data_IF_036044426526
#
_entry.id   IF_036044426526
#
_cell.length_a   1.000
_cell.length_b   1.000
_cell.length_c   1.000
_cell.angle_alpha   90.00
_cell.angle_beta   90.00
_cell.angle_gamma   90.00
#
_symmetry.space_group_name_H-M   'P 1'
#
loop_
_entity.id
_entity.type
_entity.pdbx_description
1 polymer ?
#
# COMPACT_ATOMS: atom_id res chain seq x y z
N UNK A 1 -1.53 -1.85 24.78
CA UNK A 1 -0.68 -2.28 22.98
C UNK A 1 -0.60 -1.27 22.53
N UNK A 2 0.65 -1.00 22.27
CA UNK A 2 1.34 -0.19 21.23
C UNK A 2 1.13 -0.70 20.26
N UNK A 3 -0.26 0.17 19.32
CA UNK A 3 -0.14 -0.99 18.09
C UNK A 3 0.94 0.34 17.40
N UNK A 4 1.75 -0.90 16.62
CA UNK A 4 3.11 -0.60 16.03
C UNK A 4 3.33 0.12 14.97
N UNK A 5 4.52 1.51 15.27
CA UNK A 5 4.86 2.56 14.61
C UNK A 5 5.06 1.93 12.83
N UNK A 6 4.84 0.72 12.93
CA UNK A 6 5.19 -0.09 11.44
C UNK A 6 3.92 0.35 10.72
N UNK A 7 2.74 0.58 11.08
CA UNK A 7 1.47 0.12 9.92
C UNK A 7 1.54 1.94 9.81
N UNK A 8 1.69 3.32 10.56
CA UNK A 8 1.84 4.40 10.02
C UNK A 8 2.56 5.02 8.98
N UNK A 9 3.42 3.86 8.83
CA UNK A 9 4.75 4.24 8.03
C UNK A 9 4.20 4.13 6.17
N UNK A 10 3.70 2.55 5.94
CA UNK A 10 3.00 2.65 4.24
C UNK A 10 2.00 3.45 4.46
N UNK A 11 0.86 3.19 5.23
CA UNK A 11 -0.56 4.39 5.33
C UNK A 11 0.20 6.07 4.95
N UNK A 12 1.06 6.47 5.59
CA UNK A 12 2.15 7.67 5.55
C UNK A 12 2.67 7.68 3.67
N UNK A 13 3.06 6.61 3.37
CA UNK A 13 3.66 6.70 1.96
C UNK A 13 2.55 6.81 1.28
N UNK A 14 1.58 5.82 1.30
CA UNK A 14 0.31 6.39 0.12
C UNK A 14 -0.19 7.33 0.17
N UNK A 15 -0.52 8.23 1.90
CA UNK A 15 -1.30 9.45 2.12
C UNK A 15 0.03 10.60 0.89
N UNK A 16 1.26 10.48 0.57
CA UNK A 16 2.02 11.60 0.07
C UNK A 16 1.98 11.24 -1.28
N UNK A 17 1.26 10.07 -1.65
CA UNK A 17 0.52 10.14 -3.07
C UNK A 17 -0.69 10.34 -3.43
N UNK A 18 -1.76 10.67 -2.39
CA UNK A 18 -2.65 11.66 -2.70
C UNK A 18 -3.83 10.51 -2.67
N UNK A 19 -3.33 9.08 -2.21
CA UNK A 19 -3.82 7.84 -2.55
C UNK A 19 -4.30 7.58 -1.08
N UNK A 20 -5.86 6.92 -1.18
CA UNK A 20 -6.14 6.72 0.15
C UNK A 20 -6.15 4.85 0.74
N UNK A 21 -5.70 4.39 1.54
CA UNK A 21 -5.92 3.17 1.61
C UNK A 21 -7.23 2.73 2.12
N UNK A 22 -8.54 1.84 1.46
CA UNK A 22 -9.27 1.19 1.84
C UNK A 22 -9.15 0.33 2.96
N UNK A 23 -8.88 -1.29 2.32
CA UNK A 23 -8.38 -2.07 2.00
C UNK A 23 -7.09 -3.07 2.24
N UNK A 24 -6.58 -3.85 2.99
CA UNK A 24 -5.74 -4.61 2.60
C UNK A 24 -5.65 -6.37 2.91
N UNK A 25 -5.59 -6.87 1.96
CA UNK A 25 -6.22 -8.52 1.57
C UNK A 25 -5.07 -8.89 1.65
N UNK A 26 -4.35 -9.67 2.85
CA UNK A 26 -3.37 -10.51 3.19
C UNK A 26 -3.43 -12.12 1.94
N UNK A 27 -2.83 -12.42 1.11
CA UNK A 27 -3.03 -13.61 0.76
C UNK A 27 -1.58 -14.61 1.25
N UNK A 28 -1.48 -16.06 0.77
CA UNK A 28 -0.52 -16.13 1.61
C UNK A 28 1.13 -16.32 0.94
N UNK A 29 1.24 -15.66 -0.14
CA UNK A 29 2.43 -15.43 -0.85
C UNK A 29 2.43 -14.01 -1.30
N UNK A 30 1.51 -13.04 -1.28
CA UNK A 30 1.84 -11.39 -1.43
C UNK A 30 0.78 -10.39 -0.24
N UNK A 31 0.33 -9.41 -0.67
CA UNK A 31 -0.48 -8.65 -0.05
C UNK A 31 -1.14 -7.83 -1.11
N UNK A 32 -2.65 -7.84 -1.39
CA UNK A 32 -3.24 -6.84 -2.00
C UNK A 32 -4.00 -5.36 -1.44
N UNK A 33 -3.33 -4.45 -1.74
CA UNK A 33 -4.14 -3.03 -1.20
C UNK A 33 -5.07 -2.16 -2.04
N UNK A 34 -6.19 -2.38 -1.68
CA UNK A 34 -7.34 -1.56 -1.96
C UNK A 34 -7.34 0.31 -1.73
N UNK A 35 -6.73 0.86 -2.86
CA UNK A 35 -6.22 2.27 -2.78
C UNK A 35 -7.77 3.16 -3.44
N UNK A 36 -8.21 4.47 -3.20
CA UNK A 36 -9.15 5.07 -3.56
C UNK A 36 -7.87 5.86 -4.24
N UNK A 37 -8.06 6.84 -5.33
CA UNK A 37 -7.10 7.68 -6.28
C UNK A 37 -7.79 9.21 -6.21
N UNK A 38 -7.20 9.93 -6.17
CA UNK A 38 -7.67 11.61 -5.99
C UNK A 38 -8.75 11.42 -7.44
N UNK A 39 -8.70 10.66 -8.45
CA UNK A 39 -9.70 10.99 -9.41
C UNK A 39 -10.99 10.25 -8.92
N UNK A 40 -11.22 9.79 -7.56
CA UNK A 40 -12.21 8.82 -6.94
C UNK A 40 -12.11 7.62 -7.86
N UNK A 41 -11.07 7.03 -8.27
CA UNK A 41 -11.20 5.61 -8.38
C UNK A 41 -10.47 4.68 -7.74
N UNK A 42 -11.23 3.31 -7.45
CA UNK A 42 -10.98 2.07 -6.99
C UNK A 42 -9.77 1.61 -7.86
N UNK A 43 -8.86 1.70 -7.23
CA UNK A 43 -7.46 0.65 -7.79
C UNK A 43 -7.31 -0.70 -6.71
N UNK A 44 -7.21 -1.83 -7.09
CA UNK A 44 -6.00 -3.22 -6.41
C UNK A 44 -4.90 -3.15 -6.56
N UNK A 45 -3.89 -2.99 -6.08
CA UNK A 45 -2.46 -3.17 -6.26
C UNK A 45 -2.12 -4.25 -5.88
N UNK A 46 -1.49 -5.12 -6.48
CA UNK A 46 -0.74 -6.17 -6.23
C UNK A 46 0.16 -6.04 -6.11
N UNK A 47 0.83 -6.42 -4.54
CA UNK A 47 1.94 -6.15 -4.49
C UNK A 47 2.94 -7.27 -4.46
N UNK A 48 4.44 -7.85 -4.96
CA UNK A 48 4.77 -8.80 -5.25
C UNK A 48 5.45 -9.92 -4.32
N UNK A 49 5.09 -9.05 -3.10
CA UNK A 49 4.94 -10.01 -1.72
C UNK A 49 4.85 -9.43 -0.62
N UNK A 50 4.51 -9.77 1.09
CA UNK A 50 4.21 -9.60 2.35
C UNK A 50 5.21 -7.69 2.05
N UNK A 51 4.02 -6.45 2.33
CA UNK A 51 4.60 -5.46 2.31
C UNK A 51 5.43 -5.37 3.69
N UNK A 52 5.43 -6.25 4.37
CA UNK A 52 6.74 -5.88 5.92
C UNK A 52 7.95 -7.08 5.55
N UNK A 53 7.55 -7.31 4.35
CA UNK A 53 9.40 -7.75 3.93
C UNK A 53 9.61 -6.77 2.60
N UNK A 54 9.23 -5.59 3.08
CA UNK A 54 9.85 -4.66 1.71
C UNK A 54 9.80 -3.41 2.39
N UNK A 55 10.87 -2.65 1.99
CA UNK A 55 11.29 -1.44 2.53
C UNK A 55 9.89 -0.58 1.97
N UNK A 56 9.69 0.86 2.31
CA UNK A 56 8.73 1.85 1.90
C UNK A 56 8.78 2.18 0.82
N UNK A 57 10.14 2.41 0.48
CA UNK A 57 10.64 3.12 -0.76
C UNK A 57 10.51 2.28 -2.29
N UNK A 58 10.46 0.41 -1.80
CA UNK A 58 10.09 -0.35 -2.65
C UNK A 58 8.72 -0.38 -2.93
N UNK A 59 7.94 -0.45 -1.55
CA UNK A 59 6.53 -0.15 -1.84
C UNK A 59 6.13 0.95 -2.78
N UNK A 60 6.88 2.12 -2.48
CA UNK A 60 6.06 3.12 -2.82
C UNK A 60 6.49 3.11 -4.75
N UNK A 61 7.34 2.58 -5.34
CA UNK A 61 7.91 2.10 -6.39
C UNK A 61 6.73 1.34 -6.70
N UNK A 62 6.45 0.15 -6.56
CA UNK A 62 5.36 -0.70 -6.75
C UNK A 62 4.23 0.06 -6.83
N UNK A 63 3.68 0.95 -5.88
CA UNK A 63 2.59 1.58 -6.12
C UNK A 63 2.10 2.32 -7.23
N UNK A 64 3.50 3.54 -7.11
CA UNK A 64 3.57 3.79 -8.48
C UNK A 64 3.50 3.64 -9.99
N UNK A 65 4.29 2.21 -10.16
CA UNK A 65 4.11 1.06 -11.24
C UNK A 65 2.66 0.79 -11.80
N UNK A 66 2.76 0.19 -10.06
CA UNK A 66 1.05 0.22 -10.66
C UNK A 66 -0.08 0.79 -11.19
N UNK A 67 0.05 2.50 -10.69
CA UNK A 67 -1.11 3.58 -10.92
C UNK A 67 -0.59 4.06 -12.54
N UNK A 68 0.98 3.87 -13.09
CA UNK A 68 1.19 4.51 -14.33
C UNK A 68 0.40 3.35 -15.28
#
# INVERSE_FOLDING_TARGET
>A
MPVSRKYTAYRKALEQLKLKQLDVFRYKDHDEIRVLTPDRKIVLIKLPRHREEMTIDEFVEHVKKALA
#
